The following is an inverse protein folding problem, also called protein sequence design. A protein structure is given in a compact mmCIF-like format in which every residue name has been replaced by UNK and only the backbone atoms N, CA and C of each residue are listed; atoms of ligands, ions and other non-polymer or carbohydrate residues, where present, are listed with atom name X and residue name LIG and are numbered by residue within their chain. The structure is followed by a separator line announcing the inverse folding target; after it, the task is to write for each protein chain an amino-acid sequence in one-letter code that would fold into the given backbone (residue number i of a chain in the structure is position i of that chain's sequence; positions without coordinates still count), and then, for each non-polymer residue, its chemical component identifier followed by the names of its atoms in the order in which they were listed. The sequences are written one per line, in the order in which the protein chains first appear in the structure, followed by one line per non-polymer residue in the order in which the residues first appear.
data_IF_160034267088
#
_entry.id   IF_160034267088
#
_cell.length_a   1.000
_cell.length_b   1.000
_cell.length_c   1.000
_cell.angle_alpha   90.00
_cell.angle_beta   90.00
_cell.angle_gamma   90.00
#
_symmetry.space_group_name_H-M   'P 1'
#
loop_
_entity.id
_entity.type
_entity.pdbx_description
1 polymer ?
#
# COMPACT_ATOMS: atom_id res chain seq x y z
N UNK A 1 9.43 18.93 2.54
CA UNK A 1 7.89 18.37 2.88
C UNK A 1 7.61 19.15 3.71
N UNK A 2 8.29 19.04 5.30
CA UNK A 2 7.41 19.30 7.06
C UNK A 2 7.25 20.81 6.69
N UNK A 3 7.59 21.69 5.90
CA UNK A 3 7.53 22.73 6.04
C UNK A 3 6.30 23.06 5.06
N UNK A 4 6.09 22.51 3.76
CA UNK A 4 5.45 22.49 3.00
C UNK A 4 3.79 22.23 3.71
N UNK A 5 3.94 20.77 4.46
CA UNK A 5 3.16 20.10 4.75
C UNK A 5 2.08 21.13 6.26
N UNK A 6 3.41 21.78 7.29
CA UNK A 6 2.59 23.01 7.99
C UNK A 6 2.27 24.50 7.47
N UNK A 7 2.35 24.46 6.25
CA UNK A 7 2.20 26.00 5.62
C UNK A 7 0.79 25.52 5.03
N UNK A 8 0.87 24.67 4.33
CA UNK A 8 -0.43 24.45 3.73
C UNK A 8 -1.77 23.36 3.93
N UNK A 9 -1.42 22.76 5.61
CA UNK A 9 -2.44 21.96 5.85
C UNK A 9 -3.74 22.30 6.42
N UNK A 10 -3.60 23.55 6.52
CA UNK A 10 -4.96 24.46 6.82
C UNK A 10 -5.60 24.78 5.87
N UNK A 11 -5.17 24.62 4.30
CA UNK A 11 -5.61 25.22 2.84
C UNK A 11 -6.37 23.72 2.58
N UNK A 12 -5.47 22.78 2.70
CA UNK A 12 -6.15 21.30 2.08
C UNK A 12 -6.95 20.49 3.59
N UNK A 13 -7.42 21.15 4.03
CA UNK A 13 -8.01 20.30 4.97
C UNK A 13 -7.68 19.35 6.32
N UNK A 14 -6.44 19.66 6.08
CA UNK A 14 -5.77 17.84 7.13
C UNK A 14 -5.96 17.80 8.56
N UNK A 15 -6.24 17.23 9.29
CA UNK A 15 -6.76 16.45 10.37
C UNK A 15 -5.06 17.00 10.64
N UNK A 16 -5.50 17.52 12.48
CA UNK A 16 -3.84 17.53 13.01
C UNK A 16 -3.11 15.44 13.22
N UNK A 17 -4.05 14.58 12.90
CA UNK A 17 -3.59 13.04 12.77
C UNK A 17 -2.32 13.00 12.03
N UNK A 18 -3.41 13.70 10.54
CA UNK A 18 -2.41 13.51 9.30
C UNK A 18 -1.72 14.04 9.04
N UNK A 19 -1.49 15.53 9.42
CA UNK A 19 -0.43 16.07 9.87
C UNK A 19 0.90 15.32 10.48
N UNK A 20 0.46 14.65 11.45
CA UNK A 20 1.66 14.47 12.78
C UNK A 20 1.93 12.88 11.73
N UNK A 21 1.09 11.97 11.20
CA UNK A 21 1.55 10.56 10.11
C UNK A 21 2.26 10.86 8.89
N UNK A 22 2.41 11.76 8.26
CA UNK A 22 2.95 12.58 7.07
C UNK A 22 4.31 13.52 7.62
N UNK A 23 4.43 14.29 8.83
CA UNK A 23 5.50 14.09 8.96
C UNK A 23 6.89 13.63 9.61
N UNK A 24 7.61 13.07 9.27
CA UNK A 24 8.69 12.61 10.16
C UNK A 24 9.71 13.02 10.72
N UNK A 25 10.06 12.96 12.06
CA UNK A 25 11.17 14.24 12.53
C UNK A 25 12.45 13.43 12.24
N UNK A 26 12.30 12.66 12.14
CA UNK A 26 14.21 12.51 11.68
C UNK A 26 14.53 11.50 10.24
N UNK A 27 13.85 12.11 8.88
CA UNK A 27 13.67 11.44 7.52
C UNK A 27 14.87 11.29 7.10
N UNK A 28 15.10 9.92 6.82
CA UNK A 28 16.29 9.31 5.79
C UNK A 28 15.98 9.43 4.43
N UNK A 29 17.10 9.43 3.62
CA UNK A 29 17.12 9.22 2.41
C UNK A 29 16.81 8.24 2.07
N UNK A 30 15.93 8.15 0.94
CA UNK A 30 15.66 6.33 0.61
C UNK A 30 17.10 6.03 -0.19
N UNK A 31 16.67 4.55 0.07
CA UNK A 31 18.31 4.03 -0.47
C UNK A 31 17.59 3.38 -1.85
N UNK A 32 18.34 3.66 -2.66
CA UNK A 32 18.32 2.85 -4.16
C UNK A 32 19.26 1.47 -4.21
N UNK A 33 18.66 0.19 -4.44
CA UNK A 33 19.55 -0.78 -4.89
C UNK A 33 18.88 -1.74 -5.99
N UNK A 34 19.54 -2.89 -6.08
CA UNK A 34 19.21 -4.01 -7.37
C UNK A 34 19.14 -5.52 -6.54
N UNK A 35 18.21 -6.10 -6.39
CA UNK A 35 17.89 -7.24 -5.90
C UNK A 35 17.89 -8.00 -7.07
N UNK A 36 19.00 -8.92 -6.85
CA UNK A 36 18.68 -10.07 -8.20
C UNK A 36 17.47 -11.32 -8.48
N UNK A 37 17.09 -10.90 -9.70
CA UNK A 37 16.08 -12.37 -9.59
C UNK A 37 16.24 -13.69 -9.96
N UNK A 38 16.78 -14.51 -9.46
CA UNK A 38 18.24 -15.83 -8.91
C UNK A 38 16.53 -16.36 -9.59
N UNK A 39 15.36 -16.56 -9.21
CA UNK A 39 14.54 -18.17 -10.06
C UNK A 39 14.45 -17.72 -11.09
N UNK A 40 14.76 -16.69 -11.53
CA UNK A 40 14.58 -16.27 -13.10
C UNK A 40 15.65 -16.48 -14.23
N UNK A 41 17.15 -16.89 -13.48
CA UNK A 41 17.83 -17.16 -14.70
C UNK A 41 18.69 -16.83 -13.55
N UNK A 42 19.92 -18.11 -13.25
CA UNK A 42 20.73 -18.06 -12.21
C UNK A 42 22.15 -17.76 -12.67
N UNK A 43 22.83 -17.67 -14.33
CA UNK A 43 23.75 -17.23 -14.82
C UNK A 43 24.08 -16.17 -15.02
N UNK A 44 22.71 -15.33 -15.51
CA UNK A 44 22.84 -13.84 -15.64
C UNK A 44 20.85 -13.32 -14.77
N UNK A 45 21.49 -13.24 -13.59
CA UNK A 45 19.93 -12.89 -12.75
C UNK A 45 19.31 -11.20 -13.56
N UNK A 46 18.02 -11.15 -14.22
CA UNK A 46 17.40 -9.87 -13.97
C UNK A 46 17.30 -9.40 -12.88
N UNK A 47 17.78 -7.77 -13.00
CA UNK A 47 17.85 -7.24 -11.41
C UNK A 47 16.26 -6.34 -11.04
N UNK A 48 16.41 -6.21 -10.12
CA UNK A 48 14.85 -5.99 -9.78
C UNK A 48 15.50 -4.45 -8.60
N UNK A 49 15.06 -3.48 -9.57
CA UNK A 49 15.24 -1.97 -9.04
C UNK A 49 14.43 -2.19 -7.79
N UNK A 50 14.97 -1.11 -6.34
CA UNK A 50 14.09 -1.38 -5.27
C UNK A 50 14.49 0.58 -4.66
N UNK A 51 13.33 1.03 -4.19
CA UNK A 51 13.96 2.32 -3.69
C UNK A 51 12.94 1.80 -2.49
N UNK A 52 14.76 1.38 -0.98
CA UNK A 52 13.55 1.30 0.19
C UNK A 52 13.43 2.66 0.68
N UNK A 53 12.35 2.91 1.08
CA UNK A 53 12.36 4.36 1.95
C UNK A 53 11.68 4.16 3.16
N UNK A 54 12.17 3.38 4.03
CA UNK A 54 12.19 2.88 5.06
C UNK A 54 12.36 4.48 5.91
N UNK A 55 11.42 4.97 6.79
CA UNK A 55 11.74 5.91 7.83
C UNK A 55 12.28 7.31 6.69
N UNK A 56 11.52 7.37 5.08
CA UNK A 56 11.64 8.64 4.70
C UNK A 56 10.70 9.45 4.56
N UNK A 57 10.42 10.30 4.21
CA UNK A 57 9.87 11.68 4.14
C UNK A 57 8.43 10.92 3.30
N UNK A 58 8.47 10.00 2.46
CA UNK A 58 7.44 9.19 1.80
C UNK A 58 6.53 7.69 2.49
N UNK A 59 7.37 7.82 3.04
CA UNK A 59 7.24 6.84 3.73
C UNK A 59 5.81 6.17 4.39
N UNK A 60 5.11 7.12 4.76
CA UNK A 60 3.71 7.31 5.33
C UNK A 60 2.40 7.77 4.12
N UNK A 61 2.51 8.22 3.04
CA UNK A 61 1.93 8.44 2.28
C UNK A 61 1.00 7.26 2.09
N UNK A 62 1.18 6.08 1.78
CA UNK A 62 0.30 5.07 1.62
C UNK A 62 -0.61 4.76 2.79
N UNK A 63 -0.40 4.86 3.93
CA UNK A 63 -1.15 5.03 5.15
C UNK A 63 -2.06 5.82 5.01
N UNK A 64 -1.55 7.13 4.89
CA UNK A 64 -2.69 8.31 4.40
C UNK A 64 -3.99 7.81 3.45
N UNK A 65 -3.08 7.83 2.38
CA UNK A 65 -4.17 7.43 1.32
C UNK A 65 -5.19 5.98 1.70
N UNK A 66 -4.38 5.26 2.16
CA UNK A 66 -5.41 4.48 3.11
C UNK A 66 -6.59 4.62 4.48
N UNK A 67 -6.01 5.47 4.95
CA UNK A 67 -6.65 6.20 5.90
C UNK A 67 -7.83 6.88 5.79
N UNK A 68 -7.71 8.11 4.35
CA UNK A 68 -8.90 8.33 3.88
C UNK A 68 -9.75 7.73 2.81
N UNK A 69 -9.10 6.70 1.74
CA UNK A 69 -9.83 5.72 0.93
C UNK A 69 -10.78 4.57 2.29
N UNK A 70 -10.22 4.22 3.25
CA UNK A 70 -11.12 3.14 4.05
C UNK A 70 -12.69 3.13 4.18
N UNK A 71 -13.05 4.39 4.46
CA UNK A 71 -14.51 5.17 4.73
C UNK A 71 -15.05 4.68 3.58
N UNK A 72 -14.83 4.95 2.31
CA UNK A 72 -15.47 4.78 0.51
C UNK A 72 -15.37 3.27 0.46
N UNK A 73 -14.22 2.74 0.49
CA UNK A 73 -13.92 1.02 -0.02
C UNK A 73 -14.66 0.07 1.20
N UNK A 74 -14.90 0.52 2.49
CA UNK A 74 -15.68 -0.60 3.15
C UNK A 74 -16.78 -0.80 2.55
N UNK A 75 -17.36 0.52 1.99
CA UNK A 75 -19.08 -0.02 1.57
C UNK A 75 -19.08 -0.11 -0.06
N UNK A 76 -18.61 -0.82 -0.44
CA UNK A 76 -18.08 -1.01 -1.98
C UNK A 76 -18.88 -2.55 -1.69
N UNK A 77 -19.52 -3.12 -2.35
CA UNK A 77 -20.08 -4.42 -2.88
C UNK A 77 -19.03 -5.61 -2.76
N UNK A 78 -18.53 -5.19 -3.60
CA UNK A 78 -16.41 -6.12 -3.67
C UNK A 78 -15.42 -5.62 -2.45
N UNK A 79 -15.85 -5.26 -1.50
CA UNK A 79 -15.19 -4.96 -0.16
C UNK A 79 -14.63 -6.67 0.41
N UNK A 80 -13.48 -6.51 0.68
CA UNK A 80 -12.90 -7.56 1.24
C UNK A 80 -12.27 -7.34 2.10
N UNK A 81 -12.53 -7.53 3.79
CA UNK A 81 -11.27 -6.47 4.71
C UNK A 81 -10.36 -7.54 4.91
N UNK A 82 -9.98 -9.16 4.67
CA UNK A 82 -8.67 -9.72 4.95
C UNK A 82 -9.21 -11.38 4.68
N UNK A 83 -8.21 -12.01 4.63
CA UNK A 83 -8.01 -13.60 3.82
C UNK A 83 -9.48 -14.21 4.64
N UNK A 84 -9.56 -14.16 6.18
CA UNK A 84 -10.65 -14.99 6.85
C UNK A 84 -11.93 -14.08 6.37
N UNK A 85 -12.12 -12.90 6.26
CA UNK A 85 -13.61 -13.01 5.14
C UNK A 85 -13.86 -13.21 3.83
N UNK A 86 -12.57 -13.23 2.97
CA UNK A 86 -12.63 -14.04 1.72
C UNK A 86 -12.77 -15.22 2.20
N UNK A 87 -12.47 -16.27 2.43
CA UNK A 87 -12.78 -17.50 3.16
C UNK A 87 -14.14 -17.79 3.11
N UNK A 88 -14.42 -17.16 4.02
CA UNK A 88 -16.25 -16.64 4.24
C UNK A 88 -17.49 -16.54 3.42
N UNK A 89 -16.51 -15.70 2.22
CA UNK A 89 -17.27 -14.90 0.97
C UNK A 89 -17.61 -16.18 0.15
N UNK A 90 -16.12 -16.77 0.11
CA UNK A 90 -16.07 -18.16 -0.65
C UNK A 90 -17.07 -19.32 -0.53
N UNK A 91 -17.06 -19.55 0.84
CA UNK A 91 -18.02 -20.28 0.89
C UNK A 91 -19.74 -20.33 1.06
N UNK A 92 -19.83 -19.27 0.55
CA UNK A 92 -20.98 -18.98 -0.14
C UNK A 92 -21.06 -18.60 -1.94
N UNK A 93 -20.10 -19.49 -2.40
CA UNK A 93 -19.72 -18.98 -3.90
C UNK A 93 -20.68 -20.46 -4.69
N UNK A 94 -21.15 -20.33 -5.50
CA UNK A 94 -21.67 -22.06 -5.86
C UNK A 94 -20.58 -22.70 -6.24
N UNK A 95 -20.40 -24.29 -6.00
CA UNK A 95 -19.16 -25.27 -6.61
C UNK A 95 -19.43 -24.96 -7.78
N UNK A 96 -20.52 -24.91 -8.58
CA UNK A 96 -20.61 -24.52 -10.66
C UNK A 96 -19.68 -23.33 -10.95
N UNK A 97 -19.71 -22.03 -10.32
CA UNK A 97 -18.40 -21.14 -10.47
C UNK A 97 -16.90 -21.20 -9.95
N UNK A 98 -16.94 -21.90 -8.99
CA UNK A 98 -15.49 -22.26 -8.57
C UNK A 98 -14.67 -23.28 -9.10
N UNK A 99 -15.74 -23.56 -10.21
CA UNK A 99 -15.32 -24.91 -11.19
C UNK A 99 -15.69 -24.81 -13.07
N UNK A 100 -15.20 -23.67 -13.35
CA UNK A 100 -15.16 -23.13 -14.84
C UNK A 100 -14.36 -21.94 -14.85
N UNK A 101 -13.20 -22.49 -15.81
CA UNK A 101 -13.23 -23.34 -16.76
C UNK A 101 -10.85 -23.29 -17.30
N UNK A 102 -10.72 -24.37 -16.39
CA UNK A 102 -10.04 -24.67 -17.57
C UNK A 102 -10.14 -25.55 -18.58
N UNK A 103 -10.54 -25.14 -19.61
CA UNK A 103 -10.03 -25.55 -21.33
C UNK A 103 -8.57 -24.73 -22.03
#
# INVERSE_FOLDING_TARGET
ISKYIQNNALEENLSSNSIKLLISASPKTPTFYILPKVHKNISNPPGRPIVASMSSPTERISSFVDDHLKEFVTNLPSYVKNSNDFLDLLKNVPQTLLCGTFV
#
